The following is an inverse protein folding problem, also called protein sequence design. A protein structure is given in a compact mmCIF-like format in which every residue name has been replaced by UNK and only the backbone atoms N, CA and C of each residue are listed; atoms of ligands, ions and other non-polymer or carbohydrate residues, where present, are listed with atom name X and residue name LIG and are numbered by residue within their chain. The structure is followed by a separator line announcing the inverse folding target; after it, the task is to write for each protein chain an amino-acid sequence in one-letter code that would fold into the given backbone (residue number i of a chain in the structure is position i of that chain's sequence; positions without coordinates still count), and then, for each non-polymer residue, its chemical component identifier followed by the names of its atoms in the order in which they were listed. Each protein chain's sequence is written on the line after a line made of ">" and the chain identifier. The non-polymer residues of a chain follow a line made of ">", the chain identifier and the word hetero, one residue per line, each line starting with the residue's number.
data_IF_571680567768
#
_entry.id   IF_571680567768
#
_cell.length_a   1.000
_cell.length_b   1.000
_cell.length_c   1.000
_cell.angle_alpha   90.00
_cell.angle_beta   90.00
_cell.angle_gamma   90.00
#
_symmetry.space_group_name_H-M   'P 1'
#
loop_
_entity.id
_entity.type
_entity.pdbx_description
1 polymer ?
#
# COMPACT_ATOMS: atom_id res chain seq x y z
N UNK A 1 13.36 8.45 14.04
CA UNK A 1 14.05 7.57 12.78
C UNK A 1 13.24 7.61 11.33
N UNK A 2 13.71 7.96 10.11
CA UNK A 2 12.58 8.17 9.07
C UNK A 2 12.62 7.00 8.24
N UNK A 3 11.39 6.86 8.16
CA UNK A 3 11.01 5.46 7.10
C UNK A 3 9.98 6.00 6.28
N UNK A 4 9.68 5.20 4.88
CA UNK A 4 8.88 5.27 4.42
C UNK A 4 8.43 4.18 3.35
N UNK A 5 7.06 3.68 3.52
CA UNK A 5 6.99 2.53 2.36
C UNK A 5 5.74 3.60 1.50
N UNK A 6 5.63 3.25 -0.03
CA UNK A 6 4.54 3.23 -0.94
C UNK A 6 4.79 2.27 -1.86
N UNK A 7 3.78 1.38 -1.53
CA UNK A 7 3.82 0.05 -1.98
C UNK A 7 2.54 -0.71 -3.00
N UNK A 8 2.37 -1.13 -4.18
CA UNK A 8 1.31 -1.93 -4.74
C UNK A 8 1.13 -3.04 -4.00
N UNK A 9 0.30 -3.72 -3.12
CA UNK A 9 0.08 -5.19 -3.02
C UNK A 9 -1.04 -5.82 -3.84
N UNK A 10 -0.79 -6.66 -4.13
CA UNK A 10 -1.27 -7.64 -5.04
C UNK A 10 -1.35 -8.98 -5.07
N UNK A 11 -2.80 -9.74 -5.01
CA UNK A 11 -3.00 -11.74 -4.54
C UNK A 11 -2.44 -11.70 -6.19
N UNK A 12 -1.49 -12.57 -6.74
CA UNK A 12 -0.64 -13.28 -7.56
C UNK A 12 -1.52 -14.25 -8.39
N UNK A 13 -2.60 -13.91 -9.26
CA UNK A 13 -2.93 -14.67 -10.22
C UNK A 13 -2.15 -14.73 -11.19
N UNK A 14 -2.42 -15.52 -12.21
CA UNK A 14 -1.22 -15.51 -13.68
C UNK A 14 -1.86 -14.24 -14.40
N UNK A 15 -3.22 -13.76 -14.69
CA UNK A 15 -3.64 -12.77 -15.36
C UNK A 15 -2.66 -11.53 -14.93
N UNK A 16 -2.37 -11.56 -13.12
CA UNK A 16 -2.00 -10.35 -12.75
C UNK A 16 -0.36 -10.49 -12.75
N UNK A 17 0.00 -11.65 -12.69
CA UNK A 17 1.61 -11.79 -13.21
C UNK A 17 2.30 -11.65 -14.53
N UNK A 18 1.44 -12.04 -15.64
CA UNK A 18 1.46 -11.80 -17.33
C UNK A 18 1.66 -10.11 -17.06
N UNK A 19 -0.25 -9.78 -16.74
CA UNK A 19 0.18 -7.74 -17.01
C UNK A 19 1.17 -7.16 -16.56
N UNK A 20 1.81 -7.53 -15.42
CA UNK A 20 2.71 -7.24 -14.69
C UNK A 20 3.97 -6.94 -15.17
N UNK A 21 4.19 -8.39 -15.66
CA UNK A 21 5.62 -8.97 -16.57
C UNK A 21 5.62 -8.49 -17.73
N UNK A 22 4.68 -8.22 -18.38
CA UNK A 22 4.52 -7.13 -19.93
C UNK A 22 4.30 -6.04 -20.03
N UNK A 23 4.04 -5.19 -18.76
CA UNK A 23 4.54 -3.71 -18.50
C UNK A 23 5.60 -3.17 -17.99
N UNK A 24 6.37 -2.52 -19.08
CA UNK A 24 7.74 -2.13 -18.63
C UNK A 24 8.02 -1.19 -17.89
N UNK A 25 7.09 -0.46 -17.31
CA UNK A 25 6.90 0.26 -15.65
C UNK A 25 6.83 0.08 -14.57
N UNK A 26 6.07 -1.43 -14.56
CA UNK A 26 5.64 -2.33 -13.56
C UNK A 26 6.90 -3.15 -13.51
N UNK A 27 7.32 -3.76 -14.45
CA UNK A 27 8.08 -4.85 -14.35
C UNK A 27 9.39 -4.78 -13.83
N UNK A 28 9.68 -3.80 -14.20
CA UNK A 28 11.25 -3.01 -13.11
C UNK A 28 11.22 -3.55 -11.91
N UNK A 29 10.33 -3.10 -11.26
CA UNK A 29 10.21 -2.94 -9.66
C UNK A 29 9.05 -3.77 -8.94
N UNK A 30 8.53 -4.53 -9.62
CA UNK A 30 7.34 -6.02 -9.18
C UNK A 30 8.31 -6.91 -8.53
N UNK A 31 8.08 -7.36 -7.65
CA UNK A 31 8.57 -8.49 -6.61
C UNK A 31 7.60 -9.73 -6.30
N UNK A 32 7.72 -11.11 -6.51
CA UNK A 32 6.54 -12.01 -6.18
C UNK A 32 7.53 -12.16 -5.05
N UNK A 33 6.85 -12.00 -3.89
CA UNK A 33 7.60 -12.63 -2.40
C UNK A 33 6.57 -14.42 -2.12
N UNK A 34 7.23 -15.19 -2.47
CA UNK A 34 6.29 -16.55 -2.22
C UNK A 34 6.18 -17.03 -0.84
N UNK A 35 7.37 -16.84 0.39
CA UNK A 35 7.19 -17.24 1.13
C UNK A 35 8.27 -16.19 2.01
N UNK A 36 8.49 -16.31 3.58
CA UNK A 36 9.32 -15.77 4.01
C UNK A 36 10.37 -16.53 5.05
N UNK A 37 10.77 -17.59 4.63
CA UNK A 37 11.24 -18.90 5.38
C UNK A 37 12.53 -18.09 5.17
N UNK A 38 13.39 -17.50 4.53
CA UNK A 38 14.86 -16.57 4.94
C UNK A 38 14.72 -15.70 5.85
N UNK A 39 13.45 -15.10 5.89
CA UNK A 39 13.55 -13.90 6.88
C UNK A 39 13.75 -13.92 8.41
N UNK A 40 14.98 -12.82 8.34
CA UNK A 40 15.57 -12.88 9.47
C UNK A 40 14.49 -11.63 10.97
N UNK A 41 13.69 -12.70 11.47
CA UNK A 41 12.87 -11.86 12.31
C UNK A 41 13.27 -11.27 13.41
N UNK A 42 13.03 -10.15 14.11
CA UNK A 42 13.30 -9.34 15.04
C UNK A 42 13.46 -9.82 16.47
N UNK A 43 12.13 -10.64 16.59
CA UNK A 43 11.80 -11.58 17.58
C UNK A 43 10.67 -12.48 16.63
N UNK A 44 9.98 -13.84 18.09
CA UNK A 44 9.24 -13.88 17.54
C UNK A 44 7.57 -14.21 17.60
N UNK A 45 7.11 -12.86 18.36
CA UNK A 45 5.71 -12.59 17.83
C UNK A 45 5.28 -11.45 16.59
N UNK A 46 6.38 -11.11 16.15
CA UNK A 46 6.18 -10.23 15.12
C UNK A 46 6.38 -11.67 13.88
N UNK A 47 6.40 -12.76 14.01
CA UNK A 47 6.40 -13.93 12.91
C UNK A 47 5.47 -14.23 12.37
N UNK A 48 4.91 -13.31 10.74
CA UNK A 48 4.30 -13.79 10.04
C UNK A 48 4.06 -14.62 8.67
N UNK A 49 3.04 -15.40 8.25
CA UNK A 49 3.21 -16.40 6.84
C UNK A 49 2.88 -14.66 5.99
N UNK A 50 2.64 -15.72 4.54
CA UNK A 50 2.26 -15.07 3.21
C UNK A 50 1.54 -15.41 3.21
N UNK A 51 0.02 -15.08 2.20
CA UNK A 51 -0.95 -15.88 1.24
C UNK A 51 -0.56 -17.52 0.67
N UNK A 52 -1.24 -18.22 0.24
CA UNK A 52 -0.41 -19.41 0.17
C UNK A 52 0.50 -19.49 -1.19
N UNK A 53 -0.21 -18.61 -2.57
CA UNK A 53 0.52 -18.30 -3.39
C UNK A 53 1.47 -17.16 -3.46
N UNK A 54 1.97 -16.19 -1.70
CA UNK A 54 2.98 -15.23 -1.46
C UNK A 54 1.99 -14.06 -1.97
N UNK A 55 2.54 -12.68 -2.06
CA UNK A 55 2.08 -11.39 -2.50
C UNK A 55 2.96 -10.95 -3.53
N UNK A 56 2.23 -10.11 -4.34
CA UNK A 56 3.25 -9.57 -5.27
C UNK A 56 3.63 -7.75 -5.00
N UNK A 57 4.32 -7.41 -4.84
CA UNK A 57 4.65 -5.85 -4.17
C UNK A 57 5.41 -5.17 -5.37
N UNK A 58 4.42 -4.11 -5.92
CA UNK A 58 5.05 -2.99 -6.84
C UNK A 58 5.93 -1.69 -5.79
N UNK A 59 6.83 -1.55 -5.91
CA UNK A 59 7.60 -0.84 -5.17
C UNK A 59 8.97 -0.38 -5.31
N UNK A 60 9.51 1.45 -4.67
CA UNK A 60 8.73 2.39 -4.96
C UNK A 60 7.72 2.65 -5.50
N UNK A 61 6.21 3.14 -5.21
CA UNK A 61 5.24 4.03 -6.69
C UNK A 61 4.77 4.95 -5.31
N UNK A 62 4.71 5.95 -6.19
CA UNK A 62 4.46 7.37 -5.95
C UNK A 62 4.77 8.67 -6.48
N UNK A 63 4.37 9.99 -6.28
CA UNK A 63 5.39 11.59 -6.78
C UNK A 63 6.59 11.09 -6.80
N UNK A 64 7.23 11.14 -8.25
CA UNK A 64 8.76 11.26 -8.30
C UNK A 64 9.28 12.83 -7.80
N UNK A 65 8.50 13.70 -7.47
CA UNK A 65 9.25 15.07 -7.20
C UNK A 65 8.41 15.08 -5.88
N UNK A 66 8.38 14.03 -4.84
CA UNK A 66 7.53 14.14 -3.37
C UNK A 66 8.80 14.21 -3.12
N UNK A 67 8.57 14.80 -1.64
CA UNK A 67 9.96 14.31 -0.43
C UNK A 67 10.82 13.57 0.00
N UNK A 68 9.71 12.21 -0.16
CA UNK A 68 10.27 10.60 -0.03
C UNK A 68 10.62 10.22 -0.95
N UNK A 69 11.26 10.89 -2.38
CA UNK A 69 11.78 10.73 -3.39
C UNK A 69 13.41 10.43 -3.26
N UNK A 70 13.68 11.23 -2.37
CA UNK A 70 14.88 11.18 -2.55
C UNK A 70 15.78 10.21 -1.35
N UNK A 71 14.98 9.72 -0.29
CA UNK A 71 14.84 8.32 0.57
C UNK A 71 14.87 7.29 -0.57
N UNK A 72 14.51 7.30 -1.39
CA UNK A 72 14.26 6.30 -2.28
C UNK A 72 15.87 6.18 -3.66
N UNK A 73 16.48 7.16 -3.61
CA UNK A 73 17.58 6.93 -4.34
C UNK A 73 17.34 8.23 -5.48
N UNK A 74 16.57 9.14 -5.01
CA UNK A 74 16.04 10.16 -6.33
C UNK A 74 14.63 10.11 -7.23
N UNK A 75 14.32 10.42 -8.00
CA UNK A 75 13.37 10.63 -8.82
C UNK A 75 13.06 9.79 -9.68
N UNK A 76 13.77 8.66 -10.35
CA UNK A 76 14.08 7.67 -11.23
C UNK A 76 13.97 6.57 -10.59
N UNK A 77 14.40 6.57 -8.84
CA UNK A 77 14.52 5.25 -8.11
C UNK A 77 12.67 5.31 -7.97
N UNK A 78 11.83 5.98 -8.45
CA UNK A 78 9.99 5.33 -8.03
C UNK A 78 9.27 5.37 -9.38
N UNK A 79 9.16 4.42 -9.37
CA UNK A 79 7.27 4.44 -10.16
C UNK A 79 6.66 5.19 -10.21
N UNK A 80 6.31 6.31 -11.04
CA UNK A 80 5.66 7.57 -11.06
C UNK A 80 4.46 7.05 -11.31
N UNK A 81 2.89 7.50 -10.06
CA UNK A 81 1.89 7.58 -10.00
C UNK A 81 1.09 8.02 -11.10
N UNK A 82 2.01 9.15 -11.41
CA UNK A 82 1.15 9.77 -13.01
C UNK A 82 1.21 8.78 -14.38
N UNK A 83 2.49 8.01 -14.41
CA UNK A 83 2.62 7.31 -15.43
C UNK A 83 1.11 6.42 -15.60
N UNK A 84 0.32 6.56 -15.00
CA UNK A 84 -0.88 5.42 -14.95
C UNK A 84 -2.20 6.28 -14.70
N UNK A 85 -2.99 5.60 -15.90
CA UNK A 85 -4.63 6.80 -15.73
C UNK A 85 -5.33 5.53 -16.14
N UNK A 86 -6.53 5.31 -15.05
CA UNK A 86 -7.69 4.56 -15.27
C UNK A 86 -8.47 5.75 -16.31
N UNK A 87 -9.52 4.91 -16.91
CA UNK A 87 -10.52 5.46 -17.93
C UNK A 87 -11.34 6.31 -17.05
N UNK A 88 -11.98 7.44 -17.38
CA UNK A 88 -13.15 7.99 -17.00
C UNK A 88 -14.46 7.53 -16.80
N UNK A 89 -14.88 6.15 -17.17
CA UNK A 89 -16.44 5.51 -16.93
C UNK A 89 -16.00 4.61 -15.38
N UNK A 90 -14.35 4.60 -15.02
CA UNK A 90 -14.16 4.01 -13.64
C UNK A 90 -14.81 5.03 -12.55
N UNK A 91 -15.70 4.63 -12.00
CA UNK A 91 -16.07 5.68 -10.76
C UNK A 91 -15.50 5.44 -9.12
N UNK A 92 -14.82 6.18 -8.70
CA UNK A 92 -13.92 5.88 -7.24
C UNK A 92 -15.61 6.61 -6.21
N UNK A 93 -15.61 5.57 -5.30
CA UNK A 93 -16.26 6.02 -4.23
C UNK A 93 -15.91 6.49 -2.85
N UNK A 94 -14.49 6.22 -3.06
CA UNK A 94 -13.94 6.82 -2.03
C UNK A 94 -12.78 7.89 -2.40
N UNK A 95 -12.54 9.22 -2.49
CA UNK A 95 -11.73 10.36 -3.00
C UNK A 95 -10.84 10.40 -1.85
N UNK A 96 -9.73 10.99 -2.37
CA UNK A 96 -8.35 11.71 -1.75
C UNK A 96 -8.41 12.56 -0.58
N UNK A 97 -9.63 13.24 -1.39
CA UNK A 97 -10.07 14.49 -0.12
C UNK A 97 -10.68 14.35 1.07
N UNK A 98 -11.37 12.87 1.20
CA UNK A 98 -12.30 12.37 2.33
C UNK A 98 -10.90 12.06 3.24
N UNK A 99 -9.70 11.32 3.06
CA UNK A 99 -8.83 10.84 4.03
C UNK A 99 -8.31 11.85 4.14
N UNK A 100 -7.28 13.02 3.27
CA UNK A 100 -6.79 14.23 3.98
C UNK A 100 -7.48 14.91 4.65
N UNK A 101 -8.86 14.90 4.91
CA UNK A 101 -9.52 15.27 6.49
C UNK A 101 -8.90 15.03 7.91
N UNK A 102 -8.13 13.96 7.67
CA UNK A 102 -7.46 13.46 8.74
C UNK A 102 -5.91 14.02 8.74
N UNK A 103 -5.64 14.40 8.13
CA UNK A 103 -4.34 15.01 8.06
C UNK A 103 -4.13 16.42 7.28
N UNK A 104 -4.92 17.35 7.87
CA UNK A 104 -5.13 18.49 6.92
C UNK A 104 -3.57 19.29 7.05
N UNK A 105 -2.93 19.45 7.30
CA UNK A 105 -1.48 19.34 7.71
C UNK A 105 -0.51 19.02 6.27
N UNK A 106 -1.08 18.15 6.04
CA UNK A 106 -0.26 18.18 4.42
C UNK A 106 -1.20 18.33 3.13
N UNK A 107 -0.10 18.44 2.08
CA UNK A 107 -1.26 18.73 1.34
C UNK A 107 -1.76 17.63 0.31
N UNK A 108 -2.80 18.19 -0.57
CA UNK A 108 -3.58 16.88 -0.97
C UNK A 108 -2.59 16.61 -1.99
N UNK A 109 -1.65 17.00 -2.99
CA UNK A 109 -0.86 16.36 -3.65
C UNK A 109 -0.11 15.51 -3.20
N UNK A 110 0.08 15.30 -1.72
CA UNK A 110 0.99 14.15 -1.04
C UNK A 110 -0.40 12.84 -1.12
N UNK A 111 -1.26 12.54 -1.51
CA UNK A 111 -2.38 11.81 -1.67
C UNK A 111 -2.34 11.09 -3.32
N UNK A 112 -2.51 9.81 -3.69
CA UNK A 112 -2.71 9.40 -4.95
C UNK A 112 -3.37 9.99 -6.11
N UNK A 113 -3.18 10.69 -7.05
CA UNK A 113 -3.89 11.30 -8.19
C UNK A 113 -5.52 9.78 -8.30
N UNK A 114 -6.40 11.02 -8.22
CA UNK A 114 -7.52 10.13 -9.01
C UNK A 114 -7.52 8.94 -9.93
N UNK A 115 -6.60 9.58 -11.26
CA UNK A 115 -6.59 8.86 -12.23
C UNK A 115 -5.50 7.64 -11.90
N UNK A 116 -4.53 7.55 -10.91
CA UNK A 116 -4.03 6.23 -10.38
C UNK A 116 -4.90 5.51 -9.55
N UNK A 117 -5.62 5.97 -8.59
CA UNK A 117 -6.94 5.30 -8.16
C UNK A 117 -7.86 4.63 -8.98
N UNK A 118 -8.25 5.32 -9.98
CA UNK A 118 -8.98 4.54 -10.87
C UNK A 118 -8.34 3.66 -11.97
N UNK A 119 -6.86 3.75 -12.20
CA UNK A 119 -6.00 2.59 -12.76
C UNK A 119 -6.11 1.49 -11.69
N UNK A 120 -5.90 2.01 -10.46
CA UNK A 120 -5.60 0.13 -9.52
C UNK A 120 -6.99 -0.61 -9.73
N UNK A 121 -7.97 0.81 -9.48
CA UNK A 121 -9.79 0.10 -9.77
C UNK A 121 -10.21 -1.05 -10.50
N UNK A 122 -9.85 -0.43 -12.18
CA UNK A 122 -9.69 -1.38 -13.18
C UNK A 122 -8.89 -2.42 -13.12
N UNK A 123 -7.42 -2.28 -12.88
CA UNK A 123 -6.78 -3.67 -12.99
C UNK A 123 -7.10 -4.78 -11.81
N UNK A 124 -7.65 -4.38 -10.65
CA UNK A 124 -8.47 -5.01 -9.86
C UNK A 124 -9.61 -5.80 -10.15
N UNK A 125 -10.33 -4.93 -10.68
CA UNK A 125 -11.97 -5.12 -11.57
C UNK A 125 -11.13 -6.28 -12.85
N UNK A 126 -10.42 -6.26 -13.61
CA UNK A 126 -9.92 -7.09 -15.07
C UNK A 126 -9.51 -8.14 -14.42
N UNK A 127 -8.88 -8.59 -13.50
CA UNK A 127 -8.24 -9.63 -12.95
C UNK A 127 -8.59 -9.81 -11.73
N UNK A 128 -9.66 -9.36 -11.54
CA UNK A 128 -10.84 -9.89 -10.41
C UNK A 128 -9.50 -10.41 -9.15
N UNK A 129 -9.37 -9.71 -8.95
CA UNK A 129 -8.15 -9.86 -7.51
C UNK A 129 -8.05 -8.59 -6.49
N UNK A 130 -7.53 -8.75 -5.49
CA UNK A 130 -7.60 -7.88 -4.34
C UNK A 130 -5.96 -7.02 -4.71
N UNK A 131 -6.59 -5.75 -5.06
CA UNK A 131 -5.30 -5.05 -5.44
C UNK A 131 -5.22 -3.66 -4.19
N UNK A 132 -4.17 -2.85 -3.33
CA UNK A 132 -4.55 -2.63 -2.35
C UNK A 132 -3.30 -1.36 -3.10
N UNK A 133 -3.34 0.35 -2.59
CA UNK A 133 -1.94 1.14 -2.24
C UNK A 133 -1.80 1.15 -1.35
N UNK A 134 -1.03 1.27 -0.47
CA UNK A 134 -0.64 1.62 1.17
C UNK A 134 0.97 2.55 0.73
N UNK A 135 0.18 3.32 1.80
CA UNK A 135 1.30 4.67 1.88
C UNK A 135 1.50 5.23 3.40
N UNK A 136 3.08 5.08 3.83
CA UNK A 136 2.91 5.55 5.36
C UNK A 136 4.37 6.00 5.19
N UNK A 137 4.49 7.14 5.63
CA UNK A 137 5.38 8.20 6.22
C UNK A 137 6.00 8.52 8.14
N UNK A 138 7.27 8.19 8.23
CA UNK A 138 7.30 7.85 9.30
C UNK A 138 8.60 9.45 10.26
N UNK A 139 8.23 9.76 10.86
CA UNK A 139 9.36 10.76 11.65
C UNK A 139 9.67 10.63 12.83
N UNK A 140 10.86 10.88 13.11
CA UNK A 140 10.99 10.77 14.76
C UNK A 140 10.88 8.82 14.87
N UNK A 141 9.81 8.32 14.62
CA UNK A 141 9.67 7.14 14.91
C UNK A 141 7.89 6.86 14.76
N UNK A 142 7.21 8.31 14.66
CA UNK A 142 6.10 7.86 14.78
C UNK A 142 5.60 8.34 13.10
N UNK A 143 3.95 8.30 13.32
CA UNK A 143 3.30 8.02 11.86
C UNK A 143 2.98 9.47 11.72
N UNK A 144 3.54 10.07 10.76
CA UNK A 144 3.34 11.51 9.72
C UNK A 144 2.16 11.12 9.26
N UNK A 145 1.95 10.01 8.84
CA UNK A 145 0.78 10.55 7.42
C UNK A 145 0.94 8.58 6.79
N UNK A 146 -0.29 8.14 7.30
CA UNK A 146 -0.21 6.95 6.89
C UNK A 146 -1.45 6.25 6.29
N UNK A 147 -1.76 5.76 4.98
CA UNK A 147 -3.27 5.63 4.69
C UNK A 147 -3.04 4.42 3.47
N UNK A 148 -4.18 3.71 3.20
CA UNK A 148 -4.17 2.76 2.07
C UNK A 148 -5.54 2.75 1.50
N UNK A 149 -5.39 2.89 0.05
CA UNK A 149 -6.73 2.35 -0.60
C UNK A 149 -6.80 0.83 -1.23
N UNK A 150 -7.89 0.02 -0.83
CA UNK A 150 -8.09 -0.91 -1.15
C UNK A 150 -9.10 -1.46 -2.44
N UNK A 151 -8.74 -1.90 -3.53
CA UNK A 151 -9.52 -2.21 -4.56
C UNK A 151 -9.80 -3.91 -4.61
N UNK A 152 -10.92 -4.08 -4.61
CA UNK A 152 -11.83 -6.07 -4.44
C UNK A 152 -13.42 -5.12 -5.27
N UNK A 153 -14.38 -6.07 -5.41
CA UNK A 153 -15.85 -5.97 -5.40
C UNK A 153 -15.98 -4.84 -5.09
N UNK A 154 -15.83 -4.18 -3.71
CA UNK A 154 -16.06 -3.20 -3.07
C UNK A 154 -14.62 -2.38 -2.89
N UNK A 155 -14.66 -0.76 -2.59
CA UNK A 155 -13.46 0.14 -2.40
C UNK A 155 -13.67 0.27 -0.76
N UNK A 156 -12.59 0.27 -0.25
CA UNK A 156 -12.27 0.34 0.68
C UNK A 156 -11.07 0.58 1.26
N UNK A 157 -11.03 2.45 1.78
CA UNK A 157 -9.96 2.95 2.47
C UNK A 157 -9.62 2.98 4.07
N UNK A 158 -8.31 3.37 4.41
CA UNK A 158 -7.98 2.92 5.68
C UNK A 158 -7.01 5.21 5.76
N UNK A 159 -7.58 5.51 6.77
CA UNK A 159 -6.44 6.61 7.02
C UNK A 159 -6.33 6.83 8.70
N UNK A 160 -4.59 6.69 8.81
CA UNK A 160 -4.20 7.18 10.07
C UNK A 160 -5.06 8.52 10.67
N UNK A 161 -5.74 8.29 12.06
CA UNK A 161 -6.06 9.65 13.01
C UNK A 161 -5.23 9.57 13.60
N UNK A 162 -4.61 9.15 14.78
CA UNK A 162 -3.38 9.23 15.70
C UNK A 162 -3.08 8.09 16.30
N UNK A 163 -2.06 8.22 16.85
CA UNK A 163 -1.29 7.64 18.23
C UNK A 163 -1.23 8.03 19.16
N UNK A 164 -2.09 7.03 20.11
CA UNK A 164 -1.47 7.66 22.07
C UNK A 164 -1.23 7.14 22.40
N UNK A 165 -0.71 6.55 24.23
CA UNK A 165 0.34 5.32 24.37
C UNK A 165 -1.11 4.56 24.83
N UNK A 166 -2.45 4.34 24.57
CA UNK A 166 -2.96 3.49 24.85
C UNK A 166 -3.05 2.28 23.64
N UNK A 167 -3.22 3.59 22.26
CA UNK A 167 -3.57 2.68 20.70
C UNK A 167 -3.22 3.38 19.80
N UNK A 168 -2.97 2.70 18.66
CA UNK A 168 -3.51 3.15 17.20
C UNK A 168 -4.95 3.72 16.97
N UNK A 169 -5.06 4.90 16.46
CA UNK A 169 -6.55 4.81 15.92
C UNK A 169 -6.38 5.40 13.88
N UNK A 170 -7.40 4.70 13.39
CA UNK A 170 -7.97 4.83 12.24
C UNK A 170 -9.68 5.27 11.64
N UNK A 171 -9.70 5.78 10.56
CA UNK A 171 -10.83 5.83 9.95
C UNK A 171 -11.01 5.04 9.00
N UNK A 172 -12.08 3.91 9.18
CA UNK A 172 -11.92 3.08 7.31
C UNK A 172 -13.33 4.04 6.70
N UNK A 173 -13.25 4.32 5.16
CA UNK A 173 -13.82 4.61 4.44
C UNK A 173 -14.70 3.78 3.73
N UNK A 174 -15.62 3.16 4.33
CA UNK A 174 -16.87 2.51 3.14
C UNK A 174 -18.14 2.98 2.40
N UNK A 175 -18.19 2.64 1.18
CA UNK A 175 -19.38 3.60 0.51
C UNK A 175 -20.56 2.78 1.20
N UNK A 176 -20.82 1.34 1.80
CA UNK A 176 -22.20 0.70 1.95
C UNK A 176 -21.84 1.44 3.72
N UNK A 177 -20.99 1.57 4.87
CA UNK A 177 -21.37 1.85 5.68
C UNK A 177 -20.57 3.05 5.90
N UNK A 178 -21.35 3.55 7.37
CA UNK A 178 -20.87 4.76 7.52
C UNK A 178 -19.36 5.19 7.96
N UNK A 179 -18.59 6.12 8.12
CA UNK A 179 -17.60 6.34 8.30
C UNK A 179 -17.11 5.77 9.80
N UNK A 180 -15.96 4.84 10.26
CA UNK A 180 -16.01 4.82 11.54
C UNK A 180 -14.56 4.63 11.81
N UNK A 181 -14.30 5.59 12.86
CA UNK A 181 -13.15 5.90 13.91
C UNK A 181 -12.96 4.60 14.77
N UNK A 182 -11.90 3.43 15.01
CA UNK A 182 -11.67 2.24 15.64
C UNK A 182 -10.42 2.41 15.72
N UNK A 183 -9.57 1.74 17.02
CA UNK A 183 -8.69 1.21 17.19
C UNK A 183 -8.01 0.45 16.09
N UNK A 184 -6.94 0.50 15.55
CA UNK A 184 -6.57 -0.24 14.54
C UNK A 184 -5.45 0.13 14.03
N UNK A 185 -4.55 -0.73 13.22
CA UNK A 185 -3.17 0.02 12.52
C UNK A 185 -3.76 -0.54 10.70
N UNK A 186 -3.49 0.83 10.17
CA UNK A 186 -3.75 0.85 8.48
C UNK A 186 -2.91 -0.23 7.58
N UNK A 187 -1.97 -0.71 8.15
CA UNK A 187 -1.48 -1.49 7.65
C UNK A 187 -1.75 -2.88 8.01
N UNK A 188 -2.01 -3.36 8.80
CA UNK A 188 -2.52 -4.55 9.72
C UNK A 188 -4.08 -4.70 9.15
N UNK A 189 -4.92 -3.21 9.08
CA UNK A 189 -6.34 -3.94 8.38
C UNK A 189 -6.55 -3.63 6.99
N UNK A 190 -5.30 -3.19 6.26
CA UNK A 190 -4.97 -3.34 4.72
C UNK A 190 -4.68 -4.67 4.57
N UNK A 191 -3.44 -5.30 5.21
CA UNK A 191 -2.97 -7.16 5.34
C UNK A 191 -4.05 -8.23 5.10
N UNK A 192 -5.39 -7.78 6.23
CA UNK A 192 -6.40 -8.88 6.08
C UNK A 192 -7.51 -8.85 4.93
N UNK A 193 -7.27 -8.15 4.15
CA UNK A 193 -7.64 -8.20 2.77
C UNK A 193 -6.66 -8.92 1.85
N UNK A 194 -5.76 -9.82 2.35
CA UNK A 194 -4.91 -10.52 1.69
C UNK A 194 -5.11 -11.87 2.42
N UNK A 195 -5.77 -11.57 3.13
CA UNK A 195 -5.47 -13.31 4.17
C UNK A 195 -4.73 -13.23 5.38
N UNK A 196 -3.95 -12.07 5.43
CA UNK A 196 -2.56 -11.83 6.41
C UNK A 196 -3.41 -11.21 7.76
N UNK A 197 -2.87 -11.96 8.54
CA UNK A 197 -3.16 -11.54 10.14
C UNK A 197 -1.76 -11.41 10.42
N UNK A 198 -1.28 -10.21 10.69
CA UNK A 198 -0.15 -9.47 11.14
C UNK A 198 -0.36 -9.66 12.91
N UNK A 199 0.38 -10.13 13.88
CA UNK A 199 0.20 -10.35 14.71
C UNK A 199 0.84 -8.96 15.77
N UNK A 200 1.50 -8.24 15.55
CA UNK A 200 2.14 -6.98 15.22
C UNK A 200 1.99 -5.60 14.12
N UNK A 201 1.70 -4.48 14.13
CA UNK A 201 2.34 -3.46 12.90
C UNK A 201 3.20 -3.90 12.34
N UNK A 202 4.54 -4.61 12.62
CA UNK A 202 4.97 -5.05 11.92
C UNK A 202 5.24 -6.06 10.41
N UNK A 203 5.35 -5.86 9.44
CA UNK A 203 5.45 -6.55 8.34
C UNK A 203 6.42 -7.07 7.57
N UNK A 204 7.82 -7.96 7.11
CA UNK A 204 8.29 -8.07 6.93
C UNK A 204 8.75 -7.03 5.61
N UNK A 205 7.40 -7.64 4.42
CA UNK A 205 7.96 -6.85 3.07
C UNK A 205 7.50 -5.39 3.12
N UNK A 206 7.25 -4.65 4.76
CA UNK A 206 7.53 -2.99 4.88
C UNK A 206 8.69 -2.93 5.36
N UNK A 207 10.04 -3.57 5.74
CA UNK A 207 10.66 -3.38 6.38
C UNK A 207 11.92 -3.21 5.37
N UNK A 208 12.80 -1.99 5.53
CA UNK A 208 13.81 -1.22 4.53
C UNK A 208 15.04 -2.35 5.05
N UNK A 209 14.78 -2.87 5.39
CA UNK A 209 15.92 -4.36 5.72
C UNK A 209 15.09 -5.39 4.94
N UNK A 210 14.65 -5.31 4.24
CA UNK A 210 14.12 -6.81 3.56
C UNK A 210 14.78 -6.50 1.97
N UNK A 211 15.71 -7.96 1.75
CA UNK A 211 16.68 -7.84 0.65
C UNK A 211 15.79 -7.87 -0.93
N UNK A 212 14.91 -7.26 -1.33
CA UNK A 212 14.31 -7.15 -2.34
C UNK A 212 15.62 -7.09 -3.95
N UNK A 213 16.52 -7.13 -3.47
CA UNK A 213 17.31 -7.36 -5.12
C UNK A 213 17.51 -8.81 -5.35
N UNK A 214 17.05 -9.44 -4.36
CA UNK A 214 17.25 -11.51 -4.05
C UNK A 214 15.45 -11.94 -5.22
N UNK A 215 14.70 -11.30 -4.97
CA UNK A 215 13.30 -11.47 -5.21
C UNK A 215 13.33 -10.85 -7.00
N UNK A 216 12.75 -11.70 -7.90
CA UNK A 216 12.29 -11.44 -9.22
C UNK A 216 11.07 -12.35 -9.34
N UNK A 217 10.02 -11.78 -10.31
CA UNK A 217 9.40 -12.49 -11.01
C UNK A 217 9.30 -13.37 -11.61
#
# INVERSE_FOLDING_TARGET
>A
MTWFAHHIFILPTQDVLKIVADDPVLSEKSYWVRNLSDHKWPDPESQHTLPLNGLLVVRPVGDPDGHYAFWYGGSESIISWFAFRGTDDVKLDILPKQLHKENPDFNLADYPPIPFLKWLKSLSAATKTTIAYYHCTMWGGDVEIEYSWVFKPNEIAYSFVSSDQNATKLTEYCPDRPEEVRIGDVLMETMKHFGLNLPTPYFALHTRGFPWHKIQI
#
